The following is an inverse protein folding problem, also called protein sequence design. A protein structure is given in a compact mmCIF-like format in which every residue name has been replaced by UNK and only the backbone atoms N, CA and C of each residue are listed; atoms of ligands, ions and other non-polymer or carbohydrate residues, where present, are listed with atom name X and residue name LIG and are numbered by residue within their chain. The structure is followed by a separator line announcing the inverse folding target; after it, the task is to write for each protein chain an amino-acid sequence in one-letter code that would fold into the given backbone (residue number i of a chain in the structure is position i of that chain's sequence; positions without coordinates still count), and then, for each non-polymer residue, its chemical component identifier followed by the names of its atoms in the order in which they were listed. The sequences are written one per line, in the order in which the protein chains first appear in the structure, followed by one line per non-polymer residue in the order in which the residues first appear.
data_IF_720588382009
#
_entry.id   IF_720588382009
#
_cell.length_a   1.000
_cell.length_b   1.000
_cell.length_c   1.000
_cell.angle_alpha   90.00
_cell.angle_beta   90.00
_cell.angle_gamma   90.00
#
_symmetry.space_group_name_H-M   'P 1'
#
loop_
_entity.id
_entity.type
_entity.pdbx_description
1 polymer ?
#
# COMPACT_ATOMS: atom_id res chain seq x y z
N UNK A 1 22.78 -26.02 -4.44
CA UNK A 1 22.32 -24.06 -4.21
C UNK A 1 20.82 -24.44 -4.05
N UNK A 2 20.78 -24.01 -2.49
CA UNK A 2 19.54 -23.65 -1.84
C UNK A 2 19.60 -23.40 -0.13
N UNK A 3 20.18 -22.83 0.31
CA UNK A 3 19.92 -22.39 1.52
C UNK A 3 19.80 -20.97 1.89
N UNK A 4 20.76 -20.03 0.99
CA UNK A 4 20.42 -18.45 1.32
C UNK A 4 19.08 -18.38 0.97
N UNK A 5 18.63 -18.80 -0.32
CA UNK A 5 17.33 -18.25 -0.89
C UNK A 5 16.20 -18.48 0.40
N UNK A 6 15.90 -19.37 1.08
CA UNK A 6 15.10 -19.89 2.13
C UNK A 6 15.75 -19.39 3.30
N UNK A 7 16.65 -18.92 3.91
CA UNK A 7 16.57 -18.13 4.85
C UNK A 7 16.39 -16.80 4.89
N UNK A 8 16.72 -16.07 3.51
CA UNK A 8 15.98 -14.46 3.17
C UNK A 8 14.52 -14.70 2.79
N UNK A 9 13.59 -15.52 2.58
CA UNK A 9 12.18 -15.55 2.51
C UNK A 9 11.59 -15.39 3.95
N UNK A 10 12.29 -16.10 5.23
CA UNK A 10 12.19 -16.01 6.32
C UNK A 10 12.45 -15.02 7.34
N UNK A 11 13.01 -13.40 6.43
CA UNK A 11 13.36 -12.49 7.16
C UNK A 11 11.83 -11.39 6.79
N UNK A 12 11.34 -11.83 5.59
CA UNK A 12 10.68 -11.21 5.46
C UNK A 12 9.22 -10.49 5.81
N UNK A 13 8.72 -9.38 6.09
CA UNK A 13 6.96 -9.14 5.91
C UNK A 13 6.13 -8.66 5.60
N UNK A 14 5.12 -8.56 5.62
CA UNK A 14 3.91 -8.10 4.71
C UNK A 14 3.89 -6.79 5.49
N UNK A 15 3.45 -5.09 5.08
CA UNK A 15 2.91 -4.23 5.80
C UNK A 15 2.46 -3.70 5.06
N UNK A 16 1.08 -3.27 6.03
CA UNK A 16 0.21 -2.58 5.47
C UNK A 16 0.19 -0.97 5.68
N UNK A 17 0.23 -0.41 4.11
CA UNK A 17 0.16 0.71 4.23
C UNK A 17 -0.67 1.43 3.75
N UNK A 18 -1.14 2.77 3.99
CA UNK A 18 -1.82 3.95 3.51
C UNK A 18 -0.62 5.01 2.38
N UNK A 19 -1.05 4.89 1.37
CA UNK A 19 -0.24 5.92 0.37
C UNK A 19 -1.87 6.92 0.08
N UNK A 20 -0.84 8.45 0.24
CA UNK A 20 -1.57 9.48 -0.44
C UNK A 20 -1.21 9.92 -1.41
N UNK A 21 -1.69 9.49 -2.86
CA UNK A 21 -1.41 10.13 -3.94
C UNK A 21 -1.82 11.59 -4.40
N UNK A 22 -1.05 12.25 -4.68
CA UNK A 22 -1.08 14.03 -5.44
C UNK A 22 -1.43 13.33 -7.09
N UNK A 23 -2.23 14.39 -7.63
CA UNK A 23 -2.39 13.85 -9.48
C UNK A 23 -1.02 14.10 -9.95
N UNK A 24 -0.63 13.83 -10.93
CA UNK A 24 0.41 13.19 -11.39
C UNK A 24 -0.33 13.32 -12.90
N UNK A 25 0.58 13.62 -13.93
CA UNK A 25 0.64 13.15 -15.10
C UNK A 25 0.78 12.26 -15.60
N UNK A 26 -0.30 11.11 -16.38
CA UNK A 26 -0.31 9.72 -16.60
C UNK A 26 -0.19 8.59 -15.51
N UNK A 27 -0.58 9.25 -14.59
CA UNK A 27 -0.63 8.39 -12.86
C UNK A 27 -1.63 7.47 -13.25
N UNK A 28 -2.91 7.21 -14.04
CA UNK A 28 -4.10 6.42 -14.56
C UNK A 28 -4.83 6.63 -13.59
N UNK A 29 -5.11 7.70 -12.97
CA UNK A 29 -6.23 8.01 -11.89
C UNK A 29 -7.34 8.75 -12.67
N UNK A 30 -9.08 8.39 -12.53
CA UNK A 30 -10.22 8.68 -13.18
C UNK A 30 -10.01 10.54 -13.16
N UNK A 31 -10.72 11.09 -14.52
CA UNK A 31 -10.47 12.12 -14.59
C UNK A 31 -11.35 12.99 -13.55
N UNK A 32 -10.93 14.05 -13.21
CA UNK A 32 -11.24 14.72 -12.43
C UNK A 32 -10.59 14.49 -10.98
N UNK A 33 -10.10 13.43 -10.79
CA UNK A 33 -9.45 13.14 -9.32
C UNK A 33 -8.30 14.23 -9.10
N UNK A 34 -8.14 14.61 -7.80
CA UNK A 34 -7.01 15.59 -7.26
C UNK A 34 -6.28 14.55 -6.84
N UNK A 35 -6.31 13.79 -6.98
CA UNK A 35 -5.21 12.17 -5.89
C UNK A 35 -6.14 11.13 -5.91
N UNK A 36 -5.53 10.06 -4.58
CA UNK A 36 -6.20 9.32 -4.11
C UNK A 36 -5.66 8.46 -2.61
N UNK A 37 -6.19 8.17 -2.36
CA UNK A 37 -6.04 6.99 -1.21
C UNK A 37 -5.50 5.90 -1.84
N UNK A 38 -4.31 4.97 -1.27
CA UNK A 38 -4.41 3.82 -1.54
C UNK A 38 -4.16 2.72 -0.44
N UNK A 39 -4.54 1.30 -0.33
CA UNK A 39 -3.96 0.87 0.38
C UNK A 39 -3.45 -0.22 0.04
N UNK A 40 -2.17 -0.43 0.35
CA UNK A 40 -0.94 -1.42 -0.14
C UNK A 40 -0.26 -2.11 1.01
N UNK A 41 -0.20 -3.82 0.22
CA UNK A 41 0.51 -4.29 1.05
C UNK A 41 1.57 -4.51 0.56
N UNK A 42 2.71 -3.94 1.29
CA UNK A 42 4.36 -4.35 0.36
C UNK A 42 5.50 -4.65 1.17
N UNK A 43 5.84 -6.07 0.43
CA UNK A 43 7.13 -6.45 1.29
C UNK A 43 8.28 -5.66 1.70
N UNK A 44 8.65 -6.10 2.98
CA UNK A 44 10.21 -5.65 3.65
C UNK A 44 10.71 -6.36 4.61
N UNK A 45 11.82 -6.10 5.12
CA UNK A 45 12.73 -6.59 6.46
C UNK A 45 12.24 -5.57 7.61
N UNK A 46 12.40 -4.75 6.90
CA UNK A 46 11.29 -3.26 8.08
C UNK A 46 10.55 -2.29 7.42
N UNK A 47 9.41 -1.96 8.52
CA UNK A 47 8.72 -1.34 7.72
C UNK A 47 9.15 0.06 6.55
N UNK A 48 9.81 0.49 7.13
CA UNK A 48 10.81 1.77 6.63
C UNK A 48 11.48 1.11 4.95
N UNK A 49 11.77 -0.22 4.90
CA UNK A 49 12.07 -0.81 3.50
C UNK A 49 10.91 -0.86 2.79
N UNK A 50 9.69 -1.50 3.52
CA UNK A 50 8.62 -1.76 2.51
C UNK A 50 7.85 0.01 1.82
N UNK A 51 8.22 0.57 2.79
CA UNK A 51 7.69 1.84 2.58
C UNK A 51 9.04 2.76 1.06
N UNK A 52 10.04 2.61 1.34
CA UNK A 52 10.86 3.08 0.70
C UNK A 52 10.80 2.69 -0.83
N UNK A 53 10.07 1.02 -0.67
CA UNK A 53 10.15 0.43 -2.19
C UNK A 53 8.80 0.59 -2.75
N UNK A 54 7.59 0.26 -1.85
CA UNK A 54 6.38 0.94 -2.35
C UNK A 54 6.44 2.63 -2.82
N UNK A 55 6.89 3.39 -2.18
CA UNK A 55 7.36 5.19 -2.55
C UNK A 55 7.99 4.53 -4.31
N UNK A 56 9.21 4.17 -3.92
CA UNK A 56 10.17 4.03 -5.04
C UNK A 56 8.98 3.00 -6.56
N UNK A 57 8.56 2.47 -6.09
CA UNK A 57 7.00 1.31 -7.02
C UNK A 57 6.34 2.22 -7.83
N UNK A 58 5.60 3.33 -6.79
CA UNK A 58 4.66 3.90 -7.28
C UNK A 58 5.14 5.13 -8.26
N UNK A 59 6.24 5.83 -7.85
CA UNK A 59 6.86 6.75 -8.65
C UNK A 59 7.50 6.26 -10.02
N UNK A 60 8.14 4.55 -10.35
CA UNK A 60 8.39 4.10 -11.74
C UNK A 60 7.12 4.29 -12.67
N UNK A 61 5.47 4.15 -11.68
CA UNK A 61 4.67 4.11 -12.72
C UNK A 61 3.71 5.47 -12.87
N UNK A 62 4.76 6.58 -13.01
CA UNK A 62 4.84 8.24 -12.46
C UNK A 62 2.73 7.98 -11.91
N UNK A 63 3.07 7.59 -10.84
CA UNK A 63 2.07 8.02 -9.23
C UNK A 63 3.07 9.31 -9.00
N UNK A 64 2.20 10.35 -7.93
CA UNK A 64 3.26 10.96 -6.90
C UNK A 64 2.31 11.01 -5.51
N UNK A 65 3.12 10.28 -4.62
CA UNK A 65 3.45 9.56 -3.16
C UNK A 65 3.31 11.05 -2.68
N UNK A 66 2.47 11.27 -1.77
CA UNK A 66 3.00 12.82 -1.03
C UNK A 66 3.11 12.81 1.17
N UNK A 67 2.39 11.34 1.30
CA UNK A 67 2.43 10.89 2.26
C UNK A 67 1.96 9.44 2.41
N UNK A 68 3.01 8.45 3.50
CA UNK A 68 2.29 7.25 3.66
C UNK A 68 2.42 6.86 5.31
N UNK A 69 1.29 6.64 5.64
CA UNK A 69 1.23 5.96 7.04
C UNK A 69 1.31 4.81 7.10
N UNK A 70 2.51 3.76 8.02
CA UNK A 70 2.02 2.70 8.07
C UNK A 70 1.34 1.81 8.98
N UNK A 71 0.40 0.67 8.86
CA UNK A 71 -0.42 0.60 9.59
C UNK A 71 0.54 -1.33 10.43
N UNK A 72 1.79 -1.05 10.57
CA UNK A 72 2.29 -2.50 10.99
C UNK A 72 2.41 -3.80 9.73
N UNK A 73 2.72 -5.11 10.57
CA UNK A 73 2.90 -6.44 9.87
C UNK A 73 1.81 -6.68 9.69
N UNK A 74 1.91 -7.66 9.16
CA UNK A 74 0.25 -8.72 9.55
C UNK A 74 0.52 -9.00 10.77
N UNK A 75 2.28 -9.24 11.40
CA UNK A 75 1.79 -10.22 12.65
C UNK A 75 2.00 -8.76 13.92
N UNK A 76 1.73 -7.65 13.69
CA UNK A 76 1.62 -6.24 14.63
C UNK A 76 0.09 -6.47 14.30
N UNK A 77 -0.68 -6.65 13.04
CA UNK A 77 -2.48 -6.27 13.62
C UNK A 77 -2.39 -8.05 13.54
N UNK A 78 -2.15 -8.69 13.89
CA UNK A 78 -2.71 -10.06 14.28
C UNK A 78 -2.65 -10.08 16.05
N UNK A 79 -1.76 -9.29 16.90
CA UNK A 79 -1.11 -9.22 18.07
C UNK A 79 -2.69 -8.03 18.21
N UNK A 80 -2.86 -6.85 17.56
CA UNK A 80 -3.65 -6.07 17.76
C UNK A 80 -5.11 -6.28 17.80
N UNK A 81 -5.24 -7.86 17.50
CA UNK A 81 -6.47 -8.63 17.40
C UNK A 81 -7.24 -8.13 16.73
N UNK A 82 -6.71 -7.82 15.29
CA UNK A 82 -7.71 -7.67 13.66
C UNK A 82 -7.43 -8.69 13.10
N UNK A 83 -9.29 -9.10 12.73
CA UNK A 83 -9.43 -10.46 11.95
C UNK A 83 -8.79 -9.82 10.02
N UNK A 84 -8.05 -10.47 9.68
CA UNK A 84 -7.89 -10.65 8.25
C UNK A 84 -8.65 -11.83 7.84
N UNK A 85 -9.44 -11.57 7.13
CA UNK A 85 -10.08 -12.08 5.89
C UNK A 85 -9.22 -13.27 5.04
N UNK A 86 -9.91 -14.20 4.42
CA UNK A 86 -9.15 -15.14 3.35
C UNK A 86 -8.89 -14.26 1.92
N UNK A 87 -9.48 -13.42 1.78
CA UNK A 87 -9.20 -12.42 0.65
C UNK A 87 -7.88 -11.52 0.66
N UNK A 88 -7.59 -10.83 2.06
CA UNK A 88 -6.70 -9.71 2.41
C UNK A 88 -5.49 -10.62 2.45
N UNK A 89 -5.90 -12.32 3.44
CA UNK A 89 -4.67 -12.66 3.69
C UNK A 89 -4.10 -13.52 2.08
N UNK A 90 -5.06 -14.04 0.99
CA UNK A 90 -4.69 -14.31 -0.31
C UNK A 90 -3.71 -12.85 -0.84
N UNK A 91 -4.23 -11.36 -0.73
CA UNK A 91 -3.38 -10.53 -1.23
C UNK A 91 -1.99 -10.57 -0.58
N UNK A 92 -1.91 -10.47 0.56
CA UNK A 92 -0.71 -10.68 1.22
C UNK A 92 0.05 -11.59 0.88
N UNK A 93 -0.42 -13.04 0.91
CA UNK A 93 0.35 -13.92 0.78
C UNK A 93 1.44 -13.43 -0.96
N UNK A 94 0.34 -13.34 -1.61
CA UNK A 94 1.16 -13.31 -3.40
C UNK A 94 1.82 -11.78 -2.89
N UNK A 95 1.60 -10.98 -2.11
CA UNK A 95 2.78 -9.77 -2.21
C UNK A 95 4.05 -10.47 -1.56
N UNK A 96 3.51 -11.43 -0.94
CA UNK A 96 4.85 -11.79 -0.17
C UNK A 96 6.26 -12.69 -1.13
N UNK A 97 5.25 -13.66 -1.80
CA UNK A 97 5.87 -14.86 -2.83
C UNK A 97 6.35 -13.84 -3.92
N UNK A 98 5.48 -12.83 -4.63
CA UNK A 98 6.33 -12.00 -5.70
C UNK A 98 7.31 -11.46 -5.31
N UNK A 99 7.46 -10.39 -3.72
CA UNK A 99 8.26 -9.52 -3.43
C UNK A 99 7.81 -8.16 -4.41
N UNK A 100 6.24 -7.87 -3.91
CA UNK A 100 5.76 -6.71 -4.82
C UNK A 100 4.78 -6.00 -3.55
N UNK A 101 4.47 -5.05 -4.53
CA UNK A 101 3.72 -3.92 -3.46
C UNK A 101 2.35 -4.04 -4.58
N UNK A 102 1.17 -4.43 -3.61
CA UNK A 102 -0.10 -5.12 -4.15
C UNK A 102 -1.38 -4.14 -3.74
N UNK A 103 -1.64 -3.47 -4.42
CA UNK A 103 -2.84 -2.37 -4.12
C UNK A 103 -3.92 -3.17 -3.89
N UNK A 104 -4.40 -3.24 -2.21
CA UNK A 104 -5.47 -3.78 -1.93
C UNK A 104 -6.91 -3.10 -2.46
N UNK A 105 -7.04 -1.72 -1.98
CA UNK A 105 -7.37 -0.26 -2.26
C UNK A 105 -7.71 0.54 -2.72
N UNK A 106 -8.27 0.97 -3.84
CA UNK A 106 -7.92 2.79 -4.20
C UNK A 106 -9.20 3.34 -3.95
N UNK A 107 -9.13 4.32 -3.37
CA UNK A 107 -10.25 5.75 -3.26
C UNK A 107 -9.66 6.74 -3.60
N UNK A 108 -10.37 7.22 -5.01
CA UNK A 108 -10.10 8.56 -5.35
C UNK A 108 -10.50 9.40 -5.31
N UNK A 109 -9.87 10.78 -4.75
CA UNK A 109 -10.31 11.46 -4.32
C UNK A 109 -10.59 12.50 -5.12
N UNK A 110 -11.98 13.18 -4.96
CA UNK A 110 -12.42 14.69 -5.88
C UNK A 110 -12.74 15.70 -5.12
N UNK A 111 -11.87 17.09 -5.93
CA UNK A 111 -12.02 18.05 -5.15
C UNK A 111 -13.47 19.31 -5.20
N UNK A 112 -14.55 17.96 -4.81
CA UNK A 112 -16.40 18.30 -4.88
C UNK A 112 -16.54 18.18 -4.00
N UNK A 113 -15.61 16.98 -3.27
CA UNK A 113 -16.49 16.21 -1.84
C UNK A 113 -16.37 17.61 -0.64
N UNK A 114 -16.21 19.21 -0.20
CA UNK A 114 -16.20 19.44 0.27
C UNK A 114 -17.46 20.93 0.28
N UNK A 115 -18.46 20.56 -0.52
CA UNK A 115 -19.50 21.36 -1.24
C UNK A 115 -21.15 20.56 -0.71
N UNK A 116 -20.89 20.30 0.64
CA UNK A 116 -21.99 19.20 1.18
C UNK A 116 -22.36 20.11 2.75
N UNK A 117 -21.93 21.45 3.24
CA UNK A 117 -22.19 21.67 4.38
C UNK A 117 -22.10 23.24 4.16
N UNK A 118 -22.78 23.18 3.49
CA UNK A 118 -23.54 24.50 3.03
C UNK A 118 -24.99 24.32 2.27
N UNK A 119 -25.76 24.26 3.36
CA UNK A 119 -26.88 24.21 3.08
C UNK A 119 -27.73 24.98 4.54
N UNK A 120 -27.85 26.23 4.41
CA UNK A 120 -29.13 27.19 5.00
C UNK A 120 -29.17 27.36 6.92
#
# INVERSE_FOLDING_TARGET
MSKISDTIKNQRAVYTLEINLGRSRDDGLPKKATGAILICYSTGISEDEAVREAVATLRRLNMAPLNVVGYGSIQDRLEDGHEIDDEENNLMARALDENSVIVAHVMPLFGNDIEADKIN
#
